data_IF_767381495587
#
_entry.id   IF_767381495587
#
_cell.length_a   1.000
_cell.length_b   1.000
_cell.length_c   1.000
_cell.angle_alpha   90.00
_cell.angle_beta   90.00
_cell.angle_gamma   90.00
#
_symmetry.space_group_name_H-M   'P 1'
#
loop_
_entity.id
_entity.type
_entity.pdbx_description
1 polymer ?
#
# COMPACT_ATOMS: atom_id res chain seq x y z
N UNK A 1 -9.35 5.75 -24.07
CA UNK A 1 -8.47 6.32 -23.79
C UNK A 1 -7.39 6.14 -24.32
N UNK A 2 -6.77 7.25 -24.82
CA UNK A 2 -5.15 6.70 -25.38
C UNK A 2 -4.03 5.77 -24.38
N UNK A 3 -2.78 4.63 -24.32
CA UNK A 3 -2.15 4.19 -23.65
C UNK A 3 -1.84 5.71 -22.57
N UNK A 4 -1.30 6.59 -23.03
CA UNK A 4 -0.46 7.85 -22.56
C UNK A 4 -1.96 8.17 -21.09
N UNK A 5 -3.12 8.60 -21.93
CA UNK A 5 -4.30 9.31 -20.63
C UNK A 5 -4.55 8.45 -19.93
N UNK A 6 -4.04 6.95 -19.96
CA UNK A 6 -4.60 6.28 -19.03
C UNK A 6 -3.34 6.19 -18.05
N UNK A 7 -2.32 6.21 -18.69
CA UNK A 7 -0.79 6.21 -17.66
C UNK A 7 -0.87 7.91 -17.19
N UNK A 8 -1.46 9.06 -17.75
CA UNK A 8 -0.97 9.75 -17.00
C UNK A 8 -2.33 9.94 -15.67
N UNK A 9 -4.01 9.58 -16.15
CA UNK A 9 -4.60 9.03 -15.28
C UNK A 9 -4.28 8.39 -13.86
N UNK A 10 -3.03 7.25 -14.18
CA UNK A 10 -2.89 6.82 -13.38
C UNK A 10 -1.89 7.40 -11.88
N UNK A 11 -1.06 7.87 -12.56
CA UNK A 11 -0.03 8.80 -12.02
C UNK A 11 -0.95 10.04 -11.31
N UNK A 12 -1.58 10.48 -11.91
CA UNK A 12 -2.30 11.42 -10.99
C UNK A 12 -3.01 10.95 -9.91
N UNK A 13 -4.25 10.01 -10.41
CA UNK A 13 -4.59 9.36 -8.69
C UNK A 13 -3.81 9.42 -8.06
N UNK A 14 -2.50 8.26 -8.12
CA UNK A 14 -1.49 7.84 -7.54
C UNK A 14 -0.78 9.15 -6.91
N UNK A 15 -0.82 9.93 -7.27
CA UNK A 15 0.01 11.23 -6.36
C UNK A 15 -1.44 12.04 -5.90
N UNK A 16 -2.40 12.43 -5.73
CA UNK A 16 -3.63 12.57 -5.21
C UNK A 16 -3.79 11.72 -4.11
N UNK A 17 -3.41 10.48 -4.15
CA UNK A 17 -3.97 9.30 -2.99
C UNK A 17 -2.57 9.49 -2.04
N UNK A 18 -1.12 9.81 -2.32
CA UNK A 18 -0.41 9.88 -2.13
C UNK A 18 -0.57 11.10 -0.77
N UNK A 19 -0.64 12.50 -1.22
CA UNK A 19 -1.14 12.99 -0.81
C UNK A 19 -1.86 13.34 0.17
N UNK A 20 -3.06 12.81 -0.24
CA UNK A 20 -4.56 12.34 1.22
C UNK A 20 -3.52 11.83 2.15
N UNK A 21 -2.67 10.70 1.77
CA UNK A 21 -2.30 10.13 3.12
C UNK A 21 -1.53 11.01 3.68
N UNK A 22 -0.36 11.56 3.29
CA UNK A 22 0.20 12.89 3.96
C UNK A 22 -0.34 13.58 4.90
N UNK A 23 -1.40 14.07 4.22
CA UNK A 23 -2.14 14.72 5.16
C UNK A 23 -3.50 14.11 6.06
N UNK A 24 -3.62 13.12 6.51
CA UNK A 24 -4.26 12.62 7.03
C UNK A 24 -3.56 11.24 7.97
N UNK A 25 -2.39 11.33 7.76
CA UNK A 25 -1.61 9.94 8.51
C UNK A 25 -0.39 10.65 9.00
N UNK A 26 0.26 11.63 7.83
CA UNK A 26 2.11 12.02 8.73
C UNK A 26 1.32 12.58 9.01
N UNK A 27 0.61 14.05 9.00
CA UNK A 27 0.60 15.44 9.55
C UNK A 27 0.51 15.02 11.58
N UNK A 28 -1.08 14.13 11.30
CA UNK A 28 -1.15 14.04 12.97
C UNK A 28 -0.28 13.29 13.09
N UNK A 29 0.53 12.23 12.86
CA UNK A 29 1.91 11.54 13.77
C UNK A 29 3.05 12.47 14.25
N UNK A 30 3.22 13.41 12.98
CA UNK A 30 4.23 14.15 13.41
C UNK A 30 4.08 15.19 14.37
N UNK A 31 2.59 15.84 14.69
CA UNK A 31 1.83 16.65 15.62
C UNK A 31 2.07 16.16 16.86
N UNK A 32 1.44 14.99 17.27
CA UNK A 32 2.00 13.27 18.23
C UNK A 32 3.38 13.17 18.96
N UNK A 33 4.16 13.25 17.93
CA UNK A 33 5.36 13.36 18.11
C UNK A 33 5.91 14.17 18.59
N UNK A 34 5.76 15.43 18.33
CA UNK A 34 6.15 16.32 18.78
C UNK A 34 5.47 17.14 20.26
N UNK A 35 4.55 16.73 20.41
CA UNK A 35 3.40 17.04 21.73
C UNK A 35 4.48 15.67 22.61
N UNK A 36 4.98 14.65 22.37
CA UNK A 36 5.52 14.06 23.20
C UNK A 36 6.84 14.38 23.65
N UNK A 37 7.40 14.55 22.71
CA UNK A 37 9.08 14.83 22.59
C UNK A 37 9.36 16.69 23.56
N UNK A 38 8.49 17.01 23.12
CA UNK A 38 8.29 18.89 23.07
C UNK A 38 9.43 19.36 22.62
N UNK A 39 10.22 19.10 21.55
CA UNK A 39 11.48 19.29 20.91
C UNK A 39 11.42 20.11 19.47
N UNK A 40 11.44 21.30 19.54
CA UNK A 40 11.66 22.06 18.58
C UNK A 40 12.03 21.30 17.01
N UNK A 41 13.37 21.01 17.14
CA UNK A 41 14.18 20.30 15.96
C UNK A 41 13.20 19.29 14.96
N UNK A 42 11.93 18.13 15.94
CA UNK A 42 11.03 17.27 15.02
C UNK A 42 9.85 18.52 14.52
N UNK A 43 10.16 20.05 15.03
CA UNK A 43 8.89 20.34 14.03
C UNK A 43 9.64 21.11 12.57
N UNK A 44 10.87 21.28 12.89
CA UNK A 44 11.30 21.77 11.52
C UNK A 44 11.73 20.43 10.82
N UNK A 45 11.83 19.89 11.14
CA UNK A 45 11.85 18.05 10.37
C UNK A 45 10.56 17.21 9.47
N UNK A 46 9.65 17.83 10.33
CA UNK A 46 8.60 17.65 10.20
C UNK A 46 7.89 18.32 8.88
N UNK A 47 8.13 19.93 9.21
CA UNK A 47 7.43 20.91 8.15
C UNK A 47 8.44 20.61 6.66
N UNK A 48 9.87 20.55 6.83
CA UNK A 48 10.49 19.84 5.83
C UNK A 48 10.02 18.57 4.98
N UNK A 49 9.46 17.70 5.97
CA UNK A 49 9.49 16.37 4.99
C UNK A 49 8.10 16.61 4.56
N UNK A 50 7.33 17.45 5.15
CA UNK A 50 5.27 17.65 4.77
C UNK A 50 6.11 18.73 3.26
N UNK A 51 7.06 19.46 2.81
CA UNK A 51 7.37 19.76 2.51
C UNK A 51 7.65 19.69 0.95
N UNK A 52 8.41 18.53 1.29
CA UNK A 52 9.20 17.73 0.38
C UNK A 52 8.12 16.62 -0.27
N UNK A 53 7.31 16.26 0.55
CA UNK A 53 6.12 15.19 0.18
C UNK A 53 4.76 15.88 -1.18
N UNK A 54 5.10 16.83 -0.30
CA UNK A 54 3.94 18.19 -1.08
C UNK A 54 3.99 18.48 -2.29
N UNK A 55 5.77 18.67 -2.43
CA UNK A 55 6.21 18.97 -3.62
C UNK A 55 6.90 18.19 -4.51
N UNK A 56 6.69 16.63 -4.03
CA UNK A 56 6.80 15.51 -4.84
C UNK A 56 5.73 14.87 -5.36
N UNK A 57 4.36 15.52 -5.15
CA UNK A 57 3.00 15.10 -5.02
C UNK A 57 2.37 15.76 -6.32
N UNK A 58 2.96 17.37 -5.92
CA UNK A 58 2.89 18.60 -6.87
C UNK A 58 3.31 17.88 -8.59
N UNK A 59 5.07 17.29 -8.41
CA UNK A 59 5.75 16.99 -9.48
C UNK A 59 4.85 16.52 -10.22
N UNK A 60 4.16 14.98 -9.18
CA UNK A 60 4.06 14.19 -10.50
C UNK A 60 2.17 14.00 -10.85
N UNK A 61 1.81 15.39 -10.22
CA UNK A 61 0.26 15.52 -10.84
C UNK A 61 0.45 16.89 -11.97
N UNK A 62 1.61 17.36 -11.68
CA UNK A 62 1.74 18.59 -12.90
C UNK A 62 3.17 17.86 -13.81
N UNK A 63 3.50 17.20 -13.73
CA UNK A 63 4.75 16.59 -14.54
C UNK A 63 4.55 15.40 -15.13
N UNK A 64 3.55 14.46 -14.99
CA UNK A 64 3.17 13.23 -15.42
C UNK A 64 3.40 12.77 -16.72
N UNK A 65 3.30 13.83 -17.61
CA UNK A 65 3.70 13.70 -18.77
C UNK A 65 5.46 13.52 -18.94
N UNK A 66 6.60 13.84 -18.26
CA UNK A 66 7.82 14.16 -18.08
C UNK A 66 7.81 12.65 -17.50
N UNK A 67 7.25 11.97 -16.64
CA UNK A 67 7.45 10.95 -16.08
C UNK A 67 6.96 9.67 -17.49
N UNK A 68 6.19 9.85 -18.10
CA UNK A 68 5.57 8.79 -19.19
C UNK A 68 6.73 8.35 -19.88
N UNK A 69 7.38 9.95 -20.57
CA UNK A 69 8.61 9.91 -21.48
C UNK A 69 9.61 9.33 -20.98
N UNK A 70 10.02 9.64 -19.80
CA UNK A 70 11.51 9.12 -19.03
C UNK A 70 11.44 8.09 -18.78
N UNK A 71 10.27 6.91 -18.37
CA UNK A 71 10.10 5.68 -18.04
C UNK A 71 9.48 5.01 -19.53
N UNK A 72 9.91 5.63 -20.40
CA UNK A 72 9.03 4.96 -21.60
C UNK A 72 7.97 4.17 -21.59
N UNK A 73 6.64 4.48 -20.39
CA UNK A 73 5.92 3.28 -20.11
C UNK A 73 4.56 3.35 -21.36
N UNK A 74 4.62 3.83 -22.75
CA UNK A 74 4.59 3.48 -23.94
C UNK A 74 5.00 2.51 -25.08
N UNK A 75 5.97 2.09 -24.23
CA UNK A 75 6.95 1.08 -25.55
C UNK A 75 6.41 0.03 -24.61
N UNK A 76 6.27 -0.97 -25.44
CA UNK A 76 6.52 -2.33 -25.73
C UNK A 76 4.34 -3.21 -25.16
N UNK A 77 3.99 -1.85 -25.92
CA UNK A 77 2.92 -2.13 -26.01
C UNK A 77 1.96 -2.07 -27.82
N UNK A 78 1.92 -3.30 -28.42
CA UNK A 78 1.53 -2.80 -30.26
C UNK A 78 0.60 -2.25 -30.20
N UNK A 79 -0.37 -1.80 -29.72
CA UNK A 79 -1.36 -1.04 -30.09
C UNK A 79 -1.68 0.03 -29.76
N UNK A 80 -2.32 1.30 -30.20
CA UNK A 80 -2.74 2.53 -29.23
C UNK A 80 -3.59 2.62 -28.43
N UNK A 81 -4.67 2.00 -28.54
CA UNK A 81 -5.56 2.35 -27.89
C UNK A 81 -5.31 1.03 -26.73
N UNK A 82 -6.39 1.39 -25.26
CA UNK A 82 -6.13 0.48 -24.29
C UNK A 82 -8.18 0.08 -25.00
N UNK A 83 -8.15 -1.02 -25.80
CA UNK A 83 -9.67 -1.86 -25.72
C UNK A 83 -9.75 -2.33 -24.40
N UNK A 84 -10.60 -1.82 -23.53
CA UNK A 84 -11.23 -2.38 -22.25
C UNK A 84 -12.26 -3.45 -22.96
N UNK A 85 -11.75 -3.82 -23.95
CA UNK A 85 -12.60 -5.39 -24.95
C UNK A 85 -13.44 -6.31 -23.75
N UNK A 86 -14.66 -5.92 -24.04
CA UNK A 86 -15.50 -7.26 -23.63
C UNK A 86 -14.96 -7.58 -22.43
N UNK A 87 -14.46 -7.40 -21.18
CA UNK A 87 -14.55 -7.72 -19.42
C UNK A 87 -15.29 -8.15 -19.30
N UNK A 88 -15.57 -9.46 -19.48
CA UNK A 88 -17.12 -9.98 -18.98
C UNK A 88 -16.79 -10.21 -17.72
N UNK A 89 -17.61 -10.25 -16.70
CA UNK A 89 -18.16 -10.04 -15.15
C UNK A 89 -17.36 -11.15 -14.47
N UNK A 90 -17.13 -12.20 -14.76
CA UNK A 90 -16.20 -13.05 -14.45
C UNK A 90 -14.46 -13.08 -14.60
N UNK A 91 -14.47 -11.99 -15.22
CA UNK A 91 -12.58 -11.75 -15.25
C UNK A 91 -12.71 -10.36 -14.34
N UNK A 92 -13.64 -9.73 -14.28
CA UNK A 92 -13.69 -8.33 -13.28
C UNK A 92 -13.68 -9.17 -11.69
N UNK A 93 -14.15 -9.90 -11.78
CA UNK A 93 -14.67 -10.85 -10.80
C UNK A 93 -12.86 -11.40 -10.05
N UNK A 94 -12.86 -12.25 -11.21
CA UNK A 94 -11.16 -12.89 -10.85
C UNK A 94 -9.97 -11.64 -10.23
N UNK A 95 -10.07 -10.41 -11.18
CA UNK A 95 -9.28 -9.50 -11.12
C UNK A 95 -9.21 -8.86 -9.26
N UNK A 96 -10.67 -8.47 -9.26
CA UNK A 96 -11.34 -8.34 -7.38
C UNK A 96 -10.45 -9.02 -6.58
N UNK A 97 -10.40 -10.66 -6.94
CA UNK A 97 -10.27 -11.36 -6.03
C UNK A 97 -9.04 -11.37 -5.80
N UNK A 98 -7.87 -11.80 -6.82
CA UNK A 98 -6.84 -11.85 -6.92
C UNK A 98 -6.16 -10.09 -6.18
N UNK A 99 -6.53 -9.12 -6.59
CA UNK A 99 -6.21 -7.70 -5.65
C UNK A 99 -6.39 -7.86 -4.34
N UNK A 100 -7.75 -8.27 -4.21
CA UNK A 100 -7.80 -8.55 -2.74
C UNK A 100 -7.15 -9.76 -1.79
N UNK A 101 -6.75 -10.54 -2.16
CA UNK A 101 -5.78 -11.29 -1.58
C UNK A 101 -4.42 -10.86 -1.91
N UNK A 102 -4.00 -10.08 -2.82
CA UNK A 102 -2.64 -9.91 -2.87
C UNK A 102 -2.49 -8.39 -1.50
N UNK A 103 -3.32 -7.58 -1.20
CA UNK A 103 -3.11 -6.48 -0.50
C UNK A 103 -3.48 -7.19 1.29
N UNK A 104 -4.56 -8.23 1.27
CA UNK A 104 -3.91 -8.74 2.70
C UNK A 104 -2.73 -9.54 2.77
N UNK A 105 -2.16 -10.16 1.69
CA UNK A 105 -0.93 -11.03 1.78
C UNK A 105 0.35 -9.52 2.45
N UNK A 106 0.51 -8.57 1.55
CA UNK A 106 1.04 -7.53 1.41
C UNK A 106 1.24 -6.67 3.18
N UNK A 107 -0.23 -6.44 3.05
CA UNK A 107 -0.56 -5.67 4.23
C UNK A 107 -0.05 -6.49 6.19
N UNK A 108 -0.20 -7.76 5.86
CA UNK A 108 -0.14 -8.37 7.57
C UNK A 108 1.40 -9.36 7.02
N UNK A 109 2.27 -9.26 5.97
CA UNK A 109 2.79 -10.17 6.06
C UNK A 109 4.05 -9.22 7.17
N UNK A 110 4.02 -8.09 7.10
CA UNK A 110 5.23 -6.75 7.56
C UNK A 110 4.94 -7.28 9.42
N UNK A 111 3.74 -7.21 9.77
CA UNK A 111 3.13 -7.30 10.94
C UNK A 111 2.99 -8.81 11.39
N UNK A 112 3.10 -9.73 10.69
CA UNK A 112 3.02 -11.27 11.72
C UNK A 112 4.52 -11.63 11.63
N UNK A 113 6.06 -10.78 10.89
CA UNK A 113 7.01 -10.80 11.31
C UNK A 113 7.64 -10.04 12.08
N UNK A 114 6.85 -8.87 12.30
CA UNK A 114 7.15 -7.84 13.64
C UNK A 114 6.73 -8.90 15.00
N UNK A 115 5.94 -9.25 14.82
CA UNK A 115 5.14 -10.13 16.15
C UNK A 115 5.77 -11.62 16.53
N UNK A 116 6.20 -12.24 15.72
CA UNK A 116 7.19 -13.36 15.47
C UNK A 116 8.24 -12.88 16.33
N UNK A 117 8.89 -11.77 15.72
CA UNK A 117 10.29 -11.16 16.20
C UNK A 117 10.28 -11.04 17.55
N UNK A 118 9.12 -9.73 17.81
CA UNK A 118 8.82 -9.57 19.38
C UNK A 118 8.31 -11.18 20.07
N UNK A 119 7.81 -12.28 20.11
CA UNK A 119 7.65 -13.39 20.85
C UNK A 119 8.67 -13.60 20.74
N UNK A 120 9.53 -14.33 20.40
CA UNK A 120 11.10 -14.54 20.37
C UNK A 120 12.18 -13.86 20.70
N UNK A 121 11.95 -12.60 21.11
CA UNK A 121 13.05 -12.19 21.82
C UNK A 121 12.64 -11.63 23.02
N UNK A 122 11.00 -12.10 23.54
CA UNK A 122 10.51 -12.04 25.15
C UNK A 122 11.13 -13.72 25.33
N UNK A 123 11.23 -14.73 24.20
CA UNK A 123 11.29 -15.89 25.03
C UNK A 123 12.99 -15.73 25.20
N UNK A 124 13.78 -15.21 24.45
CA UNK A 124 15.57 -15.53 24.81
C UNK A 124 15.62 -14.43 25.82
N UNK A 125 15.02 -12.89 25.91
CA UNK A 125 15.72 -12.17 26.45
C UNK A 125 15.82 -12.81 28.53
N UNK A 126 17.40 -13.12 28.98
CA UNK A 126 17.36 -13.14 30.20
C UNK A 126 16.90 -12.01 31.29
N UNK A 127 16.81 -10.66 30.73
CA UNK A 127 16.78 -9.68 31.93
C UNK A 127 15.26 -9.48 31.66
N UNK A 128 13.54 -9.99 31.85
CA UNK A 128 12.25 -9.73 32.06
C UNK A 128 12.29 -8.32 31.15
N UNK A 129 12.04 -8.10 29.92
CA UNK A 129 11.70 -6.88 29.29
C UNK A 129 10.22 -7.28 30.17
N UNK A 130 9.87 -6.52 30.87
CA UNK A 130 8.06 -6.39 31.46
C UNK A 130 7.49 -5.31 30.26
N UNK A 131 8.26 -4.58 29.61
CA UNK A 131 7.31 -3.60 28.80
C UNK A 131 6.91 -4.02 27.08
N UNK A 132 7.35 -5.37 27.09
CA UNK A 132 7.31 -5.83 25.67
C UNK A 132 6.21 -6.85 25.65
N UNK A 133 5.16 -6.18 26.06
CA UNK A 133 3.79 -6.84 25.68
C UNK A 133 3.36 -7.69 24.65
N UNK A 134 3.48 -9.25 24.32
CA UNK A 134 3.61 -9.50 22.86
C UNK A 134 1.78 -9.60 22.62
N UNK A 135 1.57 -8.77 21.14
CA UNK A 135 0.39 -8.85 21.08
C UNK A 135 0.33 -10.37 20.65
N UNK A 136 -0.14 -11.36 20.56
CA UNK A 136 -0.76 -12.45 20.56
C UNK A 136 -1.91 -12.68 20.01
N UNK A 137 -3.09 -11.39 19.70
CA UNK A 137 -3.89 -11.49 19.15
C UNK A 137 -4.04 -10.34 17.66
N UNK A 138 -2.72 -10.15 17.61
CA UNK A 138 -2.45 -9.31 16.35
C UNK A 138 -1.37 -10.14 15.58
N UNK A 139 -0.82 -10.82 16.07
CA UNK A 139 0.07 -12.12 16.28
C UNK A 139 -1.30 -12.96 15.09
N UNK A 140 -2.20 -13.23 15.69
CA UNK A 140 -3.39 -14.61 15.25
C UNK A 140 -3.89 -13.82 13.96
N UNK A 141 -4.43 -12.55 14.08
CA UNK A 141 -5.28 -12.07 13.07
C UNK A 141 -4.26 -11.72 11.94
N UNK A 142 -2.95 -11.36 12.35
CA UNK A 142 -2.43 -11.23 10.70
C UNK A 142 -1.81 -12.60 10.26
N UNK A 143 -1.54 -13.75 11.14
CA UNK A 143 -1.60 -15.39 10.13
C UNK A 143 -2.77 -15.42 9.66
N UNK A 144 -3.99 -15.03 10.04
CA UNK A 144 -5.82 -15.58 9.45
C UNK A 144 -5.84 -15.28 8.14
N UNK A 145 -5.60 -13.64 8.26
CA UNK A 145 -5.27 -12.58 6.74
C UNK A 145 -4.52 -13.07 5.63
N UNK A 146 -2.69 -13.42 6.36
CA UNK A 146 -2.09 -13.96 5.44
C UNK A 146 -2.49 -15.39 4.75
N UNK A 147 -3.50 -16.45 5.71
CA UNK A 147 -4.16 -17.40 4.76
C UNK A 147 -4.64 -17.43 3.90
N UNK A 148 -5.99 -16.11 4.53
CA UNK A 148 -7.00 -15.75 3.80
C UNK A 148 -6.48 -15.13 2.53
N UNK A 149 -5.34 -14.08 2.25
CA UNK A 149 -4.68 -14.32 1.26
C UNK A 149 -4.69 -14.97 0.05
N UNK A 150 -3.84 -15.90 1.18
CA UNK A 150 -3.19 -17.15 -0.27
C UNK A 150 -3.83 -18.08 -0.62
N UNK A 151 -5.27 -18.12 0.26
CA UNK A 151 -6.34 -19.16 -0.59
C UNK A 151 -6.65 -18.07 -1.41
N UNK A 152 -6.99 -16.63 -1.50
CA UNK A 152 -7.94 -16.11 -2.34
C UNK A 152 -6.75 -16.04 -3.79
N UNK A 153 -5.58 -16.15 -3.37
CA UNK A 153 -4.98 -15.96 -4.25
C UNK A 153 -4.44 -17.37 -5.29
N UNK A 154 -4.68 -18.66 -4.54
CA UNK A 154 -4.54 -19.86 -5.29
C UNK A 154 -5.85 -20.19 -5.83
N UNK A 155 -6.72 -19.93 -5.24
CA UNK A 155 -8.65 -20.36 -5.63
C UNK A 155 -9.09 -19.30 -6.65
N UNK A 156 -8.86 -18.04 -6.96
CA UNK A 156 -8.78 -16.87 -7.62
C UNK A 156 -10.24 -17.05 -8.47
N UNK A 157 -9.86 -18.07 -9.44
CA UNK A 157 -11.01 -18.83 -10.44
C UNK A 157 -11.91 -19.47 -9.76
N UNK A 158 -11.96 -20.45 -9.14
CA UNK A 158 -12.94 -21.67 -8.87
C UNK A 158 -13.68 -20.34 -7.75
N UNK A 159 -13.50 -19.52 -6.71
CA UNK A 159 -14.22 -18.30 -5.99
C UNK A 159 -14.74 -17.19 -6.99
N UNK A 160 -14.09 -16.93 -8.24
CA UNK A 160 -15.06 -16.15 -8.92
C UNK A 160 -15.81 -16.80 -9.89
N UNK A 161 -16.23 -17.60 -10.16
CA UNK A 161 -16.84 -18.93 -10.59
C UNK A 161 -18.04 -18.96 -9.69
N UNK A 162 -17.45 -19.04 -8.65
CA UNK A 162 -18.76 -19.16 -7.41
C UNK A 162 -19.72 -17.94 -7.39
N UNK A 163 -19.12 -17.12 -7.11
CA UNK A 163 -19.56 -15.35 -7.26
C UNK A 163 -20.41 -15.19 -8.87
N UNK A 164 -20.30 -15.18 -9.74
CA UNK A 164 -20.53 -15.69 -11.40
C UNK A 164 -22.12 -16.12 -11.73
N UNK A 165 -22.19 -17.10 -10.79
CA UNK A 165 -23.56 -17.84 -10.90
C UNK A 165 -24.51 -17.60 -9.85
#
# INVERSE_FOLDING_TARGET
MTKRDFFRLLIKIFGLYSFIISLFMFLPEMISTFFLYKDYSYLFISLGGFLVITFFCFLLISKADLIINKLELEKGFDDENIILGNMNSLMILKLAILLVGFFLVIDYVPSFLYHIVNAFKKEVSTYGIDAQKVDYFGLTVSCVNIILGYLLLTNYKRIAEYFDK
#
